data_IF_160864299544
#
_entry.id   IF_160864299544
#
_cell.length_a   1.000
_cell.length_b   1.000
_cell.length_c   1.000
_cell.angle_alpha   90.00
_cell.angle_beta   90.00
_cell.angle_gamma   90.00
#
_symmetry.space_group_name_H-M   'P 1'
#
loop_
_entity.id
_entity.type
_entity.pdbx_description
1 polymer ?
#
# COMPACT_ATOMS: atom_id res chain seq x y z
N UNK A 1 -6.48 -21.12 2.51
CA UNK A 1 -6.16 -20.32 0.67
C UNK A 1 -4.63 -19.85 1.17
N UNK A 2 -3.87 -20.53 0.17
CA UNK A 2 -2.37 -20.45 0.03
C UNK A 2 -2.46 -18.61 -0.65
N UNK A 3 -1.94 -18.26 -0.31
CA UNK A 3 -1.21 -16.71 -0.54
C UNK A 3 0.31 -16.32 -0.68
N UNK A 4 0.77 -15.69 -2.14
CA UNK A 4 2.38 -15.69 -2.14
C UNK A 4 2.39 -13.94 -1.90
N UNK A 5 3.25 -13.41 -0.85
CA UNK A 5 3.81 -12.45 -0.23
C UNK A 5 4.71 -11.97 -0.11
N UNK A 6 5.15 -11.05 -0.14
CA UNK A 6 6.37 -10.33 0.28
C UNK A 6 6.76 -9.83 1.73
N UNK A 7 7.92 -10.07 2.35
CA UNK A 7 8.62 -9.72 3.56
C UNK A 7 7.57 -8.66 4.41
N UNK A 8 7.06 -7.57 3.40
CA UNK A 8 6.13 -6.29 4.17
C UNK A 8 5.27 -6.95 4.63
N UNK A 9 4.75 -7.85 3.15
CA UNK A 9 3.24 -7.99 3.65
C UNK A 9 2.85 -9.15 4.57
N UNK A 10 4.05 -9.45 4.76
CA UNK A 10 4.18 -11.19 5.69
C UNK A 10 4.28 -10.52 7.49
N UNK A 11 5.17 -9.37 7.19
CA UNK A 11 5.27 -8.38 8.73
C UNK A 11 3.92 -7.65 8.52
N UNK A 12 2.81 -7.13 8.09
CA UNK A 12 1.50 -6.71 8.18
C UNK A 12 0.61 -7.54 8.47
N UNK A 13 0.44 -8.66 7.47
CA UNK A 13 -0.40 -9.88 7.95
C UNK A 13 -0.02 -10.16 9.64
N UNK A 14 1.46 -10.51 10.13
CA UNK A 14 1.50 -10.69 11.19
C UNK A 14 1.56 -10.08 12.52
N UNK A 15 1.31 -8.75 11.99
CA UNK A 15 0.34 -7.33 12.94
C UNK A 15 -1.01 -6.93 13.12
N UNK A 16 -1.59 -8.33 12.08
CA UNK A 16 -3.00 -8.05 12.39
C UNK A 16 -3.75 -8.95 13.87
N UNK A 17 -4.92 -9.11 13.70
CA UNK A 17 -5.43 -9.49 15.08
C UNK A 17 -5.38 -11.29 14.73
N UNK A 18 -5.83 -11.98 15.85
CA UNK A 18 -5.81 -13.34 15.38
C UNK A 18 -6.71 -14.10 14.33
N UNK A 19 -7.54 -13.09 14.15
CA UNK A 19 -8.31 -12.83 12.80
C UNK A 19 -8.88 -11.60 12.42
N UNK A 20 -8.93 -11.41 11.15
CA UNK A 20 -8.67 -10.25 10.07
C UNK A 20 -9.67 -10.27 9.08
N UNK A 21 -10.84 -9.33 8.88
CA UNK A 21 -11.25 -8.85 7.95
C UNK A 21 -10.39 -9.58 6.43
N UNK A 22 -11.04 -9.85 5.49
CA UNK A 22 -11.10 -10.35 3.83
C UNK A 22 -12.22 -10.43 3.32
N UNK A 23 -12.13 -10.46 2.40
CA UNK A 23 -13.08 -10.55 0.74
C UNK A 23 -12.77 -12.47 0.20
N UNK A 24 -13.99 -12.80 0.36
CA UNK A 24 -13.94 -14.06 -0.80
C UNK A 24 -15.23 -13.95 -1.82
N UNK A 25 -14.85 -13.68 -3.34
CA UNK A 25 -16.00 -14.15 -4.17
C UNK A 25 -16.44 -12.03 -3.86
N UNK A 26 -15.80 -11.11 -3.35
CA UNK A 26 -16.48 -9.97 -3.07
C UNK A 26 -17.59 -10.15 -1.85
N UNK A 27 -17.51 -11.19 -1.42
CA UNK A 27 -17.87 -11.23 -0.22
C UNK A 27 -17.00 -11.04 1.37
N UNK A 28 -17.52 -10.23 2.21
CA UNK A 28 -16.60 -10.03 3.42
C UNK A 28 -16.92 -11.79 4.19
N UNK A 29 -15.32 -12.00 5.05
CA UNK A 29 -15.28 -13.08 5.44
C UNK A 29 -13.80 -12.83 6.53
N UNK A 30 -14.07 -14.04 7.76
CA UNK A 30 -12.88 -13.19 8.66
C UNK A 30 -11.92 -14.65 8.00
N UNK A 31 -11.05 -13.93 8.16
CA UNK A 31 -9.75 -15.52 7.94
C UNK A 31 -8.62 -14.91 8.77
N UNK A 32 -7.98 -16.07 9.34
CA UNK A 32 -6.78 -16.32 10.23
C UNK A 32 -5.36 -16.81 9.42
N UNK A 33 -4.24 -16.18 9.83
CA UNK A 33 -2.87 -17.45 9.54
C UNK A 33 -2.59 -18.73 10.32
N UNK A 34 -2.75 -19.41 9.30
CA UNK A 34 -2.56 -20.95 9.80
C UNK A 34 -0.90 -21.41 9.52
N UNK A 35 -0.51 -21.01 8.42
CA UNK A 35 0.85 -21.63 8.33
C UNK A 35 1.73 -20.81 7.67
N UNK A 36 2.67 -20.37 7.86
CA UNK A 36 4.10 -20.10 6.58
C UNK A 36 4.90 -20.74 6.52
N UNK A 37 5.17 -20.99 4.89
CA UNK A 37 6.13 -21.62 4.76
C UNK A 37 7.86 -20.92 4.42
N UNK A 38 8.19 -21.45 4.90
CA UNK A 38 9.96 -20.94 5.42
C UNK A 38 10.78 -20.96 4.20
N UNK A 39 10.43 -21.64 3.45
CA UNK A 39 11.55 -21.68 2.24
C UNK A 39 10.89 -20.31 1.42
N UNK A 40 11.99 -19.36 1.17
CA UNK A 40 11.88 -18.55 0.63
C UNK A 40 11.82 -18.81 -1.31
N UNK A 41 10.95 -18.48 -1.59
CA UNK A 41 10.90 -18.72 -3.47
C UNK A 41 12.06 -17.79 -3.70
N UNK A 42 13.29 -17.81 -4.31
CA UNK A 42 14.64 -17.22 -4.92
C UNK A 42 13.90 -16.21 -6.30
N UNK A 43 12.77 -17.28 -6.42
CA UNK A 43 12.49 -16.88 -8.33
C UNK A 43 11.79 -15.67 -7.89
N UNK A 44 10.59 -16.16 -7.14
CA UNK A 44 9.28 -15.23 -7.15
C UNK A 44 9.92 -13.87 -5.92
N UNK A 45 10.72 -14.12 -5.56
CA UNK A 45 11.10 -13.37 -3.61
C UNK A 45 9.82 -12.91 -2.92
N UNK A 46 9.38 -13.87 -3.37
CA UNK A 46 7.69 -14.41 -2.12
C UNK A 46 7.97 -15.80 -1.11
N UNK A 47 7.06 -15.08 -0.17
CA UNK A 47 7.06 -16.39 0.87
C UNK A 47 5.63 -16.89 0.63
N UNK A 48 5.28 -18.24 1.13
CA UNK A 48 3.91 -18.70 0.79
C UNK A 48 3.34 -18.96 1.95
N UNK A 49 2.37 -18.34 2.14
CA UNK A 49 1.45 -18.42 3.69
C UNK A 49 -0.07 -19.06 3.04
N UNK A 50 -0.42 -19.85 4.19
CA UNK A 50 -1.90 -20.50 4.15
C UNK A 50 -2.74 -19.50 5.32
N UNK A 51 -3.82 -19.51 4.94
CA UNK A 51 -5.11 -18.64 5.60
C UNK A 51 -5.89 -19.64 5.72
N UNK A 52 -7.01 -19.48 7.06
CA UNK A 52 -8.12 -20.17 7.36
C UNK A 52 -9.17 -19.06 6.87
N UNK A 53 -10.48 -19.91 6.44
CA UNK A 53 -11.32 -18.68 6.66
C UNK A 53 -12.40 -19.40 7.43
N UNK A 54 -12.95 -18.68 8.42
CA UNK A 54 -13.68 -19.08 9.63
C UNK A 54 -15.25 -19.02 9.52
N UNK A 55 -15.33 -18.10 8.69
CA UNK A 55 -16.93 -18.08 8.53
C UNK A 55 -17.33 -18.07 7.07
N UNK A 56 -17.00 -19.59 6.68
CA UNK A 56 -16.97 -19.77 5.28
C UNK A 56 -18.99 -20.36 4.85
N UNK A 57 -19.54 -19.66 4.12
CA UNK A 57 -20.94 -19.65 3.74
C UNK A 57 -20.82 -20.26 2.52
N UNK A 58 -20.90 -21.95 2.67
CA UNK A 58 -21.20 -22.42 0.91
C UNK A 58 -19.95 -23.44 1.14
N UNK A 59 -19.90 -24.01 -0.48
CA UNK A 59 -18.88 -24.89 -0.66
C UNK A 59 -17.65 -24.36 -0.92
N UNK A 60 -16.56 -24.92 -0.09
CA UNK A 60 -15.41 -24.57 -0.12
C UNK A 60 -14.81 -25.31 -1.78
N UNK A 61 -14.68 -24.55 -2.43
CA UNK A 61 -13.49 -24.92 -3.57
C UNK A 61 -12.28 -23.90 -4.49
N UNK A 62 -11.56 -24.95 -4.93
CA UNK A 62 -10.78 -24.06 -5.45
C UNK A 62 -10.48 -22.75 -6.70
N UNK A 63 -10.01 -22.44 -6.51
CA UNK A 63 -9.54 -21.35 -7.77
C UNK A 63 -10.84 -20.12 -7.27
N UNK A 64 -11.16 -19.76 -6.07
CA UNK A 64 -12.08 -18.75 -5.51
C UNK A 64 -11.31 -17.51 -5.68
N UNK A 65 -11.44 -15.91 -6.26
CA UNK A 65 -10.84 -14.76 -5.57
C UNK A 65 -10.55 -14.89 -4.35
N UNK A 66 -9.80 -14.21 -3.51
CA UNK A 66 -9.80 -13.91 -2.33
C UNK A 66 -8.78 -12.56 -2.03
N UNK A 67 -9.37 -11.46 -1.72
CA UNK A 67 -8.73 -10.13 -1.20
C UNK A 67 -8.06 -10.08 0.27
N UNK A 68 -7.16 -9.73 0.17
CA UNK A 68 -7.29 -9.02 1.67
C UNK A 68 -6.47 -7.74 1.66
N UNK A 69 -6.97 -6.91 2.07
CA UNK A 69 -6.44 -5.45 2.15
C UNK A 69 -5.66 -5.51 3.83
N UNK A 70 -4.61 -4.64 3.37
CA UNK A 70 -3.09 -4.68 4.19
C UNK A 70 -3.09 -3.04 4.07
N UNK A 71 -2.39 -2.62 5.46
CA UNK A 71 -1.84 -1.57 5.53
C UNK A 71 -0.57 -1.45 5.65
N UNK A 72 0.33 -0.88 4.50
CA UNK A 72 1.98 -1.41 4.56
C UNK A 72 2.43 0.46 5.26
N UNK A 73 2.97 0.23 6.72
CA UNK A 73 4.49 1.33 7.03
C UNK A 73 5.02 1.78 5.47
N UNK A 74 5.09 2.52 4.78
CA UNK A 74 5.82 3.12 4.01
C UNK A 74 6.91 4.31 4.30
N UNK A 75 8.06 4.04 3.89
CA UNK A 75 9.04 5.27 4.08
C UNK A 75 8.51 6.68 3.13
N UNK A 76 8.33 7.71 3.31
CA UNK A 76 8.18 9.13 2.57
C UNK A 76 7.62 10.14 2.80
N UNK A 77 7.33 11.30 2.00
CA UNK A 77 5.82 12.10 2.35
C UNK A 77 4.90 11.47 1.57
N UNK A 78 3.37 11.88 1.63
CA UNK A 78 2.38 11.81 1.02
C UNK A 78 2.09 13.08 0.68
N UNK A 79 1.75 13.22 -0.78
CA UNK A 79 1.61 14.73 -1.41
C UNK A 79 0.39 14.23 -2.26
N UNK A 80 -0.59 15.09 -1.94
CA UNK A 80 -1.77 15.22 -2.42
C UNK A 80 -1.90 15.28 -4.28
N UNK A 81 -2.62 14.00 -4.78
CA UNK A 81 -1.80 14.43 -6.65
C UNK A 81 -2.74 15.93 -7.11
N UNK A 82 -3.45 16.55 -6.18
CA UNK A 82 -3.69 17.55 -6.87
C UNK A 82 -2.99 18.93 -6.67
N UNK A 83 -2.02 18.74 -5.86
CA UNK A 83 -0.89 20.05 -5.47
C UNK A 83 0.13 19.62 -6.47
N UNK A 84 0.34 18.18 -7.07
CA UNK A 84 1.48 18.39 -7.96
C UNK A 84 0.98 18.37 -9.55
N UNK A 85 2.12 18.96 -9.73
CA UNK A 85 2.39 19.55 -11.21
C UNK A 85 3.30 18.67 -11.81
N UNK A 86 2.97 17.61 -12.43
CA UNK A 86 3.72 16.80 -13.64
C UNK A 86 3.42 17.25 -15.15
N UNK A 87 4.86 17.78 -14.92
CA UNK A 87 4.53 18.28 -16.96
C UNK A 87 6.57 17.59 -17.31
N UNK A 88 6.44 16.54 -18.12
CA UNK A 88 7.43 16.02 -18.65
C UNK A 88 7.96 15.03 -17.84
N UNK A 89 7.24 14.30 -17.20
CA UNK A 89 7.71 13.21 -16.05
C UNK A 89 8.70 14.20 -15.23
N UNK A 90 8.02 15.33 -14.76
CA UNK A 90 9.20 16.38 -13.95
C UNK A 90 8.30 16.54 -13.12
N UNK A 91 7.36 16.14 -11.85
CA UNK A 91 6.65 16.46 -10.89
C UNK A 91 7.37 17.53 -9.86
N UNK A 92 6.60 18.04 -9.88
CA UNK A 92 6.62 19.85 -9.09
C UNK A 92 5.59 19.91 -8.34
N UNK A 93 5.89 20.84 -6.87
CA UNK A 93 5.14 21.09 -6.29
C UNK A 93 5.42 22.60 -5.66
N UNK A 94 4.72 23.25 -5.64
CA UNK A 94 4.72 24.88 -5.27
C UNK A 94 4.10 25.36 -3.84
N UNK A 95 5.49 25.56 -2.59
CA UNK A 95 5.03 25.72 -1.68
C UNK A 95 4.33 27.07 -1.06
N UNK A 96 3.50 27.35 -0.98
CA UNK A 96 2.45 28.07 -0.45
C UNK A 96 2.96 29.53 0.36
N UNK A 97 3.61 29.16 1.07
CA UNK A 97 4.18 30.42 2.10
C UNK A 97 5.28 30.98 1.27
N UNK A 98 6.15 30.44 0.85
CA UNK A 98 7.50 30.74 0.14
C UNK A 98 7.09 30.96 -1.29
N UNK A 99 6.54 30.24 -2.44
CA UNK A 99 6.54 30.24 -3.41
C UNK A 99 7.37 29.21 -4.46
N UNK A 100 8.00 28.50 -3.13
CA UNK A 100 9.28 27.83 -4.59
C UNK A 100 8.80 26.81 -5.00
N UNK A 101 9.48 26.20 -5.99
CA UNK A 101 8.74 25.40 -6.69
C UNK A 101 10.11 24.25 -6.35
N UNK A 102 9.07 23.02 -5.83
CA UNK A 102 9.98 21.98 -5.50
C UNK A 102 10.06 20.57 -6.15
N UNK A 103 11.22 20.09 -6.65
CA UNK A 103 11.13 19.06 -7.89
C UNK A 103 11.06 17.66 -6.52
N UNK A 104 10.19 16.88 -6.53
CA UNK A 104 9.73 15.46 -6.34
C UNK A 104 10.92 14.21 -7.19
N UNK A 105 10.61 13.27 -6.02
CA UNK A 105 11.52 12.23 -6.36
C UNK A 105 10.29 10.99 -6.12
N UNK A 106 9.27 10.41 -7.26
CA UNK A 106 8.21 9.51 -6.56
C UNK A 106 8.99 8.33 -6.83
N UNK A 107 8.29 7.76 -5.34
CA UNK A 107 8.54 6.59 -4.67
C UNK A 107 7.36 5.49 -5.40
N UNK A 108 6.58 6.15 -6.00
CA UNK A 108 5.18 4.96 -6.04
C UNK A 108 3.50 6.34 -5.67
N UNK A 109 2.62 5.45 -5.90
CA UNK A 109 1.02 6.11 -5.63
C UNK A 109 0.60 5.05 -4.72
N UNK A 110 -0.47 6.01 -3.78
CA UNK A 110 -0.93 5.41 -2.91
C UNK A 110 -2.69 5.94 -2.71
N UNK A 111 -3.33 5.83 -3.40
CA UNK A 111 -5.10 6.32 -3.54
C UNK A 111 -4.66 8.02 -4.34
N UNK A 112 -5.16 8.91 -3.42
CA UNK A 112 -5.36 10.21 -4.43
C UNK A 112 -3.96 10.76 -4.17
N UNK A 113 -2.56 10.05 -3.24
CA UNK A 113 -1.34 10.75 -2.94
C UNK A 113 -0.64 9.98 -4.05
N UNK A 114 0.85 11.22 -4.29
CA UNK A 114 1.86 10.45 -4.77
C UNK A 114 2.60 10.50 -3.19
N UNK A 115 3.28 9.31 -3.22
CA UNK A 115 4.51 9.16 -2.49
C UNK A 115 5.60 9.65 -3.15
N UNK A 116 6.15 10.06 -2.22
CA UNK A 116 7.73 10.93 -2.41
C UNK A 116 8.81 10.71 -1.53
N UNK A 117 10.16 11.15 -1.85
CA UNK A 117 11.22 10.33 -1.21
C UNK A 117 11.24 11.47 -0.40
N UNK A 118 11.58 12.17 1.16
CA UNK A 118 11.83 12.64 2.18
C UNK A 118 12.35 14.09 1.39
N UNK A 119 12.20 15.28 1.54
CA UNK A 119 13.22 16.93 1.27
C UNK A 119 12.87 17.47 2.40
N UNK A 120 13.88 18.26 2.46
CA UNK A 120 14.63 19.03 3.49
C UNK A 120 13.35 20.35 3.15
N UNK A 121 13.04 20.65 2.13
CA UNK A 121 12.16 21.91 1.87
C UNK A 121 10.65 21.63 2.22
N UNK A 122 10.33 20.12 2.26
CA UNK A 122 8.98 19.62 2.66
C UNK A 122 8.77 18.57 3.72
N UNK A 123 8.22 19.29 4.98
CA UNK A 123 7.94 19.07 6.28
C UNK A 123 6.65 18.47 6.07
N UNK A 124 6.27 17.13 7.08
CA UNK A 124 4.94 17.44 7.52
C UNK A 124 4.65 18.50 7.66
N UNK A 125 2.74 18.99 7.30
CA UNK A 125 2.12 19.93 7.27
C UNK A 125 2.60 21.27 6.59
N UNK A 126 3.61 21.23 5.91
CA UNK A 126 3.99 22.28 4.45
C UNK A 126 2.45 22.43 4.07
N UNK A 127 2.00 23.63 3.61
CA UNK A 127 0.88 24.10 2.48
C UNK A 127 1.59 23.96 0.94
N UNK A 128 0.89 23.27 0.61
CA UNK A 128 1.15 23.30 -1.00
C UNK A 128 0.22 24.55 -1.61
N UNK A 129 0.44 24.88 -3.29
CA UNK A 129 -0.26 25.24 -4.06
C UNK A 129 -1.26 24.22 -4.76
N UNK A 130 -2.48 24.73 -5.23
CA UNK A 130 -3.21 23.78 -6.38
C UNK A 130 -2.18 23.40 -7.61
N UNK A 131 -2.14 22.16 -8.57
CA UNK A 131 -1.78 22.18 -9.76
C UNK A 131 -2.34 23.45 -10.24
N UNK A 132 -1.10 23.92 -11.25
CA UNK A 132 -1.72 25.34 -11.75
C UNK A 132 -1.92 26.75 -11.29
N UNK A 133 -2.19 26.45 -9.52
CA UNK A 133 -1.73 28.10 -9.55
C UNK A 133 -0.56 28.64 -8.93
N UNK A 134 -0.37 30.06 -9.51
CA UNK A 134 0.83 30.33 -9.02
C UNK A 134 0.91 31.28 -8.30
#
# INVERSE_FOLDING_TARGET
MPLSVSSEELSAIKSLAEEFDAELEGVPVKASLKWINPEFDEKTRKLNVELVIRDLHGQGRGGLMFVLPLRLRSEGLFIPKTAVTNRYENPTVTVKETGEVVKLMPLGESGDFLRVAADKRLVPGTELLAAGQK
#
